data_IF_226125015842
#
_entry.id   IF_226125015842
#
_cell.length_a   1.000
_cell.length_b   1.000
_cell.length_c   1.000
_cell.angle_alpha   90.00
_cell.angle_beta   90.00
_cell.angle_gamma   90.00
#
_symmetry.space_group_name_H-M   'P 1'
#
loop_
_entity.id
_entity.type
_entity.pdbx_description
1 polymer ?
#
# COMPACT_ATOMS: atom_id res chain seq x y z
N UNK A 1 -6.39 13.98 -7.50
CA UNK A 1 -6.72 12.55 -7.68
C UNK A 1 -6.56 12.03 -8.94
N UNK A 2 -5.67 10.87 -8.89
CA UNK A 2 -5.63 10.45 -10.54
C UNK A 2 -6.76 9.37 -11.19
N UNK A 3 -6.67 9.37 -12.10
CA UNK A 3 -7.78 7.87 -12.27
C UNK A 3 -7.31 7.20 -13.49
N UNK A 4 -7.02 6.13 -13.55
CA UNK A 4 -7.20 5.21 -14.91
C UNK A 4 -8.22 3.91 -14.81
N UNK A 5 -8.45 3.77 -15.93
CA UNK A 5 -8.99 2.56 -16.53
C UNK A 5 -8.56 1.36 -16.63
N UNK A 6 -8.43 0.54 -15.82
CA UNK A 6 -7.61 -0.94 -16.51
C UNK A 6 -9.14 -1.56 -17.17
N UNK A 7 -9.23 -2.25 -18.33
CA UNK A 7 -9.99 -2.64 -18.97
C UNK A 7 -9.33 -4.37 -19.13
N UNK A 8 -9.85 -5.18 -17.71
CA UNK A 8 -9.58 -6.71 -18.44
C UNK A 8 -10.70 -7.19 -19.23
N UNK A 9 -10.47 -8.06 -19.99
CA UNK A 9 -11.19 -8.41 -21.21
C UNK A 9 -13.12 -8.88 -21.39
N UNK A 10 -13.42 -8.20 -20.46
CA UNK A 10 -15.09 -7.83 -20.62
C UNK A 10 -15.32 -6.72 -19.29
N UNK A 11 -14.87 -6.53 -18.40
CA UNK A 11 -14.78 -6.10 -16.82
C UNK A 11 -13.95 -5.05 -17.04
N UNK A 12 -14.40 -3.25 -16.81
CA UNK A 12 -13.83 -1.95 -16.94
C UNK A 12 -13.99 -2.03 -14.95
N UNK A 13 -13.04 -2.03 -14.52
CA UNK A 13 -12.70 -1.62 -13.08
C UNK A 13 -11.83 0.35 -13.31
N UNK A 14 -12.63 0.69 -12.62
CA UNK A 14 -12.31 1.96 -12.16
C UNK A 14 -11.52 2.53 -11.20
N UNK A 15 -10.03 2.35 -11.35
CA UNK A 15 -9.24 2.36 -10.54
C UNK A 15 -8.32 4.04 -10.06
N UNK A 16 -8.58 4.32 -8.88
CA UNK A 16 -8.41 5.63 -8.30
C UNK A 16 -7.39 5.76 -7.70
N UNK A 17 -6.33 6.48 -7.66
CA UNK A 17 -5.08 7.15 -7.22
C UNK A 17 -5.20 8.61 -6.25
N UNK A 18 -5.21 8.13 -4.65
CA UNK A 18 -4.80 9.10 -3.90
C UNK A 18 -3.59 9.12 -3.16
N UNK A 19 -3.21 10.56 -3.09
CA UNK A 19 -1.40 10.35 -2.45
C UNK A 19 -2.03 11.13 -1.09
N UNK A 20 -1.74 10.44 0.34
CA UNK A 20 -1.25 11.01 1.73
C UNK A 20 0.06 10.75 2.76
N UNK A 21 0.06 10.82 3.32
CA UNK A 21 0.70 10.27 4.84
C UNK A 21 -0.09 9.03 5.34
N UNK A 22 0.80 7.84 5.61
CA UNK A 22 0.43 6.35 6.00
C UNK A 22 0.33 6.88 7.45
N UNK A 23 -0.80 6.91 8.22
CA UNK A 23 -1.20 7.00 9.45
C UNK A 23 -0.82 5.62 10.45
N UNK A 24 -1.75 5.00 9.98
CA UNK A 24 -1.36 3.62 10.73
C UNK A 24 -1.71 2.33 9.38
N UNK A 25 -1.17 1.26 9.30
CA UNK A 25 -0.78 0.43 8.28
C UNK A 25 -1.33 -1.64 9.29
N UNK A 26 -2.06 -1.95 8.55
CA UNK A 26 -1.88 -3.53 8.81
C UNK A 26 -1.73 -4.78 7.97
N UNK A 27 -0.21 -4.55 7.90
CA UNK A 27 0.53 -5.05 6.70
C UNK A 27 0.99 -6.43 7.57
N UNK A 28 1.37 -6.69 8.38
CA UNK A 28 2.08 -7.57 8.64
C UNK A 28 1.35 -8.78 8.44
N UNK A 29 2.39 -9.83 8.02
CA UNK A 29 1.62 -11.02 8.08
C UNK A 29 0.89 -11.63 8.79
N UNK A 30 -0.23 -12.02 8.82
CA UNK A 30 -0.80 -13.19 9.66
C UNK A 30 0.05 -14.30 10.40
N UNK A 31 -0.17 -14.15 11.35
CA UNK A 31 0.95 -15.28 12.59
C UNK A 31 -0.09 -16.27 12.61
N UNK A 32 -1.80 -17.08 12.63
CA UNK A 32 -2.55 -17.64 13.05
C UNK A 32 -3.87 -17.29 12.05
N UNK A 33 -4.47 -17.93 11.42
CA UNK A 33 -5.73 -17.66 10.52
C UNK A 33 -6.47 -18.73 11.32
N UNK A 34 -7.67 -18.79 11.17
CA UNK A 34 -8.52 -19.55 11.58
C UNK A 34 -10.13 -19.71 10.06
N UNK A 35 -10.43 -20.38 10.11
CA UNK A 35 -11.58 -20.81 9.18
C UNK A 35 -13.01 -19.65 9.12
N UNK A 36 -13.26 -19.73 10.48
CA UNK A 36 -13.92 -18.43 11.15
C UNK A 36 -14.04 -17.27 11.23
N UNK A 37 -12.59 -16.98 10.91
CA UNK A 37 -12.45 -16.01 10.93
C UNK A 37 -11.92 -15.13 9.71
N UNK A 38 -11.86 -16.19 7.97
CA UNK A 38 -11.58 -16.26 7.34
C UNK A 38 -11.96 -14.92 6.07
N UNK A 39 -13.11 -14.69 6.55
CA UNK A 39 -13.17 -12.92 5.98
C UNK A 39 -12.64 -12.14 6.59
N UNK A 40 -12.81 -12.18 7.80
CA UNK A 40 -11.89 -10.72 8.50
C UNK A 40 -10.59 -10.22 8.53
N UNK A 41 -9.71 -11.19 7.86
CA UNK A 41 -8.05 -11.04 7.43
C UNK A 41 -8.19 -10.10 6.31
N UNK A 42 -7.45 -9.10 6.70
CA UNK A 42 -7.32 -7.91 5.47
C UNK A 42 -6.10 -6.97 5.91
N UNK A 43 -5.67 -6.79 4.63
CA UNK A 43 -4.76 -5.88 4.60
C UNK A 43 -5.28 -4.02 4.75
N UNK A 44 -4.83 -3.12 5.58
CA UNK A 44 -5.46 -2.43 5.34
C UNK A 44 -4.28 -1.09 6.02
N UNK A 45 -4.85 0.26 5.37
CA UNK A 45 -3.83 1.58 5.73
C UNK A 45 -4.80 2.23 6.17
N UNK A 46 -4.66 3.86 6.95
CA UNK A 46 -4.96 5.07 6.85
C UNK A 46 -4.01 5.77 6.31
N UNK A 47 -4.55 6.27 5.49
CA UNK A 47 -4.28 7.88 4.91
C UNK A 47 -4.30 9.14 5.22
N UNK A 48 -3.88 10.10 5.91
CA UNK A 48 -3.96 11.20 6.16
C UNK A 48 -3.90 12.37 5.04
N UNK A 49 -4.72 13.66 5.02
CA UNK A 49 -4.15 14.67 3.70
C UNK A 49 -3.48 15.75 4.70
N UNK A 50 -3.70 15.76 5.87
CA UNK A 50 -2.84 17.29 6.49
C UNK A 50 -3.71 18.33 6.04
N UNK A 51 -5.38 18.11 6.20
CA UNK A 51 -5.93 19.26 5.57
C UNK A 51 -5.51 19.89 4.00
N UNK A 52 -5.18 19.03 3.18
CA UNK A 52 -4.74 19.86 1.82
C UNK A 52 -5.59 19.48 0.98
N UNK A 53 -6.13 20.66 0.13
CA UNK A 53 -7.09 21.02 0.03
C UNK A 53 -6.91 19.74 -1.71
N UNK A 54 -6.09 19.02 -2.19
CA UNK A 54 -6.31 17.90 -3.17
C UNK A 54 -6.91 17.09 -2.70
N UNK A 55 -6.33 16.73 -1.51
CA UNK A 55 -6.86 15.31 -0.75
C UNK A 55 -8.43 15.51 -0.22
N UNK A 56 -8.22 16.59 0.57
CA UNK A 56 -10.03 16.88 0.87
C UNK A 56 -10.78 16.88 -0.72
N UNK A 57 -10.47 17.30 -2.02
CA UNK A 57 -11.47 17.04 -2.78
C UNK A 57 -11.38 15.62 -3.52
N UNK A 58 -10.55 14.93 -3.39
CA UNK A 58 -9.86 13.02 -3.78
C UNK A 58 -11.91 13.31 -2.84
N UNK A 59 -11.51 12.88 -1.12
CA UNK A 59 -12.84 12.57 -0.27
C UNK A 59 -14.24 13.07 -0.79
N UNK A 60 -14.28 14.71 -1.50
CA UNK A 60 -15.52 14.90 -1.85
C UNK A 60 -15.55 13.93 -3.67
N UNK A 61 -15.06 13.55 -3.72
CA UNK A 61 -15.01 12.89 -5.36
C UNK A 61 -15.46 11.66 -4.84
N UNK A 62 -15.04 10.89 -3.79
CA UNK A 62 -14.99 9.58 -3.48
C UNK A 62 -16.69 9.98 -2.82
N UNK A 63 -16.84 10.96 -2.38
CA UNK A 63 -18.34 10.77 -1.99
C UNK A 63 -19.58 11.09 -2.97
N UNK A 64 -19.18 12.09 -4.03
CA UNK A 64 -19.77 11.30 -5.19
C UNK A 64 -20.09 10.28 -5.99
N UNK A 65 -18.94 9.37 -5.84
CA UNK A 65 -18.84 8.03 -6.74
C UNK A 65 -19.98 7.05 -5.82
N UNK A 66 -19.88 7.24 -3.83
CA UNK A 66 -20.95 6.42 -3.17
C UNK A 66 -22.15 6.90 -3.69
N UNK A 67 -22.75 8.14 -3.66
CA UNK A 67 -24.24 8.82 -3.89
C UNK A 67 -24.16 8.19 -5.43
N UNK A 68 -23.39 8.21 -6.18
CA UNK A 68 -23.60 7.51 -8.00
C UNK A 68 -24.05 6.25 -7.42
N UNK A 69 -23.44 5.38 -6.87
CA UNK A 69 -23.77 3.71 -6.42
C UNK A 69 -25.46 3.67 -5.98
N UNK A 70 -25.54 4.47 -4.50
CA UNK A 70 -26.76 4.41 -3.88
C UNK A 70 -28.03 4.83 -4.78
N UNK A 71 -27.77 6.25 -5.98
CA UNK A 71 -28.72 5.96 -6.68
C UNK A 71 -29.33 5.15 -7.64
N UNK A 72 -27.98 3.84 -8.49
CA UNK A 72 -27.56 2.99 -9.46
C UNK A 72 -28.90 1.74 -8.84
N UNK A 73 -28.28 1.93 -7.32
CA UNK A 73 -28.85 0.08 -6.81
C UNK A 73 -30.41 0.78 -6.11
N UNK A 74 -30.51 1.70 -5.75
CA UNK A 74 -31.88 1.58 -5.95
C UNK A 74 -32.36 1.24 -4.56
N UNK A 75 -31.49 1.12 -3.11
CA UNK A 75 -31.28 0.53 -2.06
C UNK A 75 -30.19 1.53 -1.13
N UNK A 76 -30.40 1.58 0.02
CA UNK A 76 -29.23 1.54 0.65
C UNK A 76 -28.08 1.92 0.46
N UNK A 77 -27.36 2.63 0.46
CA UNK A 77 -25.58 2.28 0.93
C UNK A 77 -25.37 2.90 2.02
N UNK A 78 -24.67 1.99 2.96
CA UNK A 78 -23.72 2.38 4.12
C UNK A 78 -22.26 3.11 3.98
N UNK A 79 -22.16 4.68 3.76
CA UNK A 79 -20.71 4.68 3.19
C UNK A 79 -20.55 4.91 4.56
N UNK A 80 -19.15 4.05 4.42
CA UNK A 80 -17.99 4.45 5.30
C UNK A 80 -17.85 5.64 5.85
N UNK A 81 -18.02 5.72 7.32
CA UNK A 81 -17.40 6.96 7.93
C UNK A 81 -16.13 7.59 7.49
N UNK A 82 -15.50 8.60 6.69
CA UNK A 82 -14.57 9.21 6.21
C UNK A 82 -14.08 9.92 7.71
N UNK A 83 -13.21 9.08 8.49
CA UNK A 83 -12.64 9.59 9.76
C UNK A 83 -12.01 11.08 9.54
N UNK A 84 -11.80 11.90 10.67
CA UNK A 84 -11.23 12.69 10.96
C UNK A 84 -10.59 12.18 12.05
N UNK A 85 -9.76 12.75 12.10
CA UNK A 85 -7.87 12.32 13.04
C UNK A 85 -7.68 14.30 14.10
N UNK A 86 -7.31 14.31 14.91
CA UNK A 86 -6.28 15.75 15.02
C UNK A 86 -5.16 16.07 14.05
N UNK A 87 -5.36 15.71 12.57
CA UNK A 87 -4.45 15.42 11.45
C UNK A 87 -5.59 15.70 10.62
N UNK A 88 -6.54 15.75 10.71
CA UNK A 88 -7.71 16.55 9.82
C UNK A 88 -8.42 14.79 8.96
N UNK A 89 -9.07 15.15 7.89
CA UNK A 89 -9.51 13.77 7.33
C UNK A 89 -9.00 12.99 7.04
N UNK A 90 -9.26 11.66 7.20
CA UNK A 90 -8.48 10.05 6.58
C UNK A 90 -9.69 9.13 5.60
N UNK A 91 -8.66 8.46 5.25
CA UNK A 91 -9.17 7.34 4.44
C UNK A 91 -9.05 5.92 4.98
N UNK A 92 -9.74 5.31 5.24
CA UNK A 92 -9.42 3.83 5.24
C UNK A 92 -8.98 2.80 4.03
N UNK A 93 -8.40 2.49 3.73
CA UNK A 93 -8.03 1.46 2.19
C UNK A 93 -7.73 -0.07 2.68
N UNK A 94 -8.72 -1.08 2.42
CA UNK A 94 -8.21 -2.62 2.66
C UNK A 94 -8.76 -3.39 1.62
N UNK A 95 -8.06 -4.62 1.85
CA UNK A 95 -7.65 -5.89 0.68
C UNK A 95 -8.37 -6.87 1.77
N UNK A 96 -8.96 -7.68 1.59
CA UNK A 96 -9.20 -8.95 2.21
C UNK A 96 -8.11 -9.78 1.75
N UNK A 97 -7.58 -10.69 2.66
CA UNK A 97 -6.50 -11.89 1.89
C UNK A 97 -7.37 -13.21 1.43
N UNK A 98 -8.50 -13.42 1.64
CA UNK A 98 -9.43 -14.84 1.60
C UNK A 98 -10.55 -13.91 0.75
N UNK A 99 -11.14 -14.24 -0.37
CA UNK A 99 -12.39 -14.40 -0.59
C UNK A 99 -12.96 -15.84 -0.54
N UNK A 100 -14.61 -15.56 -0.55
CA UNK A 100 -15.09 -17.02 -0.77
C UNK A 100 -15.32 -17.75 -2.13
N UNK A 101 -15.31 -18.98 -2.77
CA UNK A 101 -15.15 -18.95 -3.93
C UNK A 101 -16.23 -18.85 -5.00
N UNK A 102 -17.53 -18.72 -4.23
CA UNK A 102 -18.61 -17.88 -5.33
C UNK A 102 -18.52 -16.78 -5.47
N UNK A 103 -17.88 -15.61 -4.56
CA UNK A 103 -17.47 -14.18 -4.67
C UNK A 103 -16.67 -14.21 -6.14
N UNK A 104 -15.80 -14.97 -6.60
CA UNK A 104 -14.50 -14.93 -7.79
C UNK A 104 -15.06 -16.11 -8.75
N UNK A 105 -14.00 -15.25 -9.72
CA UNK A 105 -14.05 -16.03 -11.01
C UNK A 105 -12.98 -16.93 -10.66
N UNK A 106 -13.01 -18.62 -11.11
CA UNK A 106 -12.17 -19.52 -11.19
C UNK A 106 -10.76 -19.24 -11.77
N UNK A 107 -10.69 -18.27 -12.97
CA UNK A 107 -9.83 -18.48 -13.49
C UNK A 107 -8.52 -17.24 -13.16
N UNK A 108 -9.42 -15.96 -12.16
CA UNK A 108 -8.50 -15.57 -10.98
C UNK A 108 -8.14 -15.82 -10.00
N UNK A 109 -7.91 -17.18 -9.61
CA UNK A 109 -7.63 -17.98 -8.23
C UNK A 109 -6.67 -18.20 -8.67
N UNK A 110 -5.45 -17.92 -7.24
CA UNK A 110 -4.07 -18.05 -7.78
C UNK A 110 -3.72 -18.38 -6.25
N UNK A 111 -2.51 -18.78 -6.11
CA UNK A 111 -1.40 -19.47 -5.14
C UNK A 111 -1.00 -18.10 -4.46
N UNK A 112 -1.26 -18.10 -3.23
CA UNK A 112 -0.86 -17.53 -1.88
C UNK A 112 1.09 -17.45 -1.82
N UNK A 113 1.38 -16.29 -2.47
CA UNK A 113 2.40 -15.72 -2.53
C UNK A 113 3.36 -16.22 -0.90
N UNK A 114 4.77 -16.40 -0.96
CA UNK A 114 5.52 -16.79 0.39
C UNK A 114 5.67 -15.39 1.09
N UNK A 115 5.46 -14.19 0.41
CA UNK A 115 5.66 -12.81 1.34
C UNK A 115 4.32 -12.21 1.21
N UNK A 116 3.28 -12.95 0.88
CA UNK A 116 2.06 -12.87 1.05
C UNK A 116 1.37 -13.45 2.51
N UNK A 117 1.95 -14.93 2.77
CA UNK A 117 1.78 -15.77 3.39
C UNK A 117 3.08 -16.63 4.34
N UNK A 118 4.27 -15.88 4.75
CA UNK A 118 5.31 -16.71 5.13
C UNK A 118 5.12 -17.33 6.89
N UNK A 119 4.35 -17.81 6.99
CA UNK A 119 3.30 -18.78 8.14
C UNK A 119 2.77 -19.98 7.76
N UNK A 120 2.28 -19.06 6.24
CA UNK A 120 1.35 -20.47 5.66
C UNK A 120 -0.08 -21.05 6.41
N UNK A 121 -0.31 -19.69 6.90
CA UNK A 121 -1.37 -19.62 7.89
C UNK A 121 -2.81 -19.33 6.78
N UNK A 122 -2.77 -18.57 5.67
CA UNK A 122 -3.80 -18.46 5.29
C UNK A 122 -3.81 -19.75 4.03
N UNK A 123 -2.94 -20.19 3.80
CA UNK A 123 -2.80 -21.49 2.95
C UNK A 123 -3.29 -22.65 3.97
N UNK A 124 -3.14 -22.70 4.89
CA UNK A 124 -3.58 -23.90 5.94
C UNK A 124 -5.20 -23.71 6.17
N UNK A 125 -5.95 -22.44 5.79
CA UNK A 125 -7.35 -22.02 5.92
C UNK A 125 -7.82 -22.30 4.49
N UNK A 126 -7.20 -22.33 3.33
CA UNK A 126 -7.89 -22.76 2.12
C UNK A 126 -7.40 -24.38 1.99
N UNK A 127 -6.51 -24.96 2.42
CA UNK A 127 -6.45 -26.10 2.22
C UNK A 127 -7.70 -27.15 3.46
N UNK A 128 -7.62 -26.43 4.65
CA UNK A 128 -8.76 -26.81 5.26
C UNK A 128 -10.40 -27.09 4.97
N UNK A 129 -10.22 -25.30 4.16
CA UNK A 129 -11.75 -25.23 3.59
C UNK A 129 -12.00 -24.63 2.55
N UNK A 130 -12.04 -25.23 1.34
CA UNK A 130 -12.01 -24.90 -0.11
C UNK A 130 -12.87 -24.13 -0.44
N UNK A 131 -13.88 -23.55 0.32
CA UNK A 131 -15.00 -22.52 -0.06
C UNK A 131 -14.05 -21.06 -0.05
N UNK A 132 -12.68 -21.17 0.61
CA UNK A 132 -12.00 -20.01 0.97
C UNK A 132 -10.97 -19.82 -0.17
N UNK A 133 -10.20 -19.07 -1.17
CA UNK A 133 -9.61 -19.18 -2.09
C UNK A 133 -8.70 -17.68 -1.77
N UNK A 134 -7.54 -17.65 -2.13
CA UNK A 134 -7.09 -16.60 -2.59
C UNK A 134 -7.08 -16.30 -3.94
N UNK A 135 -7.39 -14.89 -4.58
CA UNK A 135 -7.47 -14.49 -5.93
C UNK A 135 -6.51 -13.38 -6.35
N UNK A 136 -6.62 -13.08 -7.99
CA UNK A 136 -5.96 -11.82 -8.13
C UNK A 136 -6.59 -10.27 -7.52
N UNK A 137 -8.20 -10.54 -7.06
CA UNK A 137 -8.93 -9.30 -6.10
C UNK A 137 -8.38 -9.38 -4.78
N UNK A 138 -7.47 -9.98 -4.70
CA UNK A 138 -7.14 -10.28 -3.03
C UNK A 138 -5.38 -9.91 -3.31
N UNK A 139 -5.00 -9.57 -4.41
CA UNK A 139 -3.46 -9.30 -4.19
C UNK A 139 -3.18 -8.04 -4.32
N UNK A 140 -2.12 -7.16 -3.17
CA UNK A 140 -2.09 -5.80 -3.45
C UNK A 140 -0.54 -5.59 -3.54
N UNK A 141 -0.13 -4.88 -4.96
CA UNK A 141 1.02 -4.68 -5.35
C UNK A 141 2.01 -3.58 -4.51
N UNK A 142 2.82 -3.74 -3.91
CA UNK A 142 3.76 -2.94 -3.27
C UNK A 142 5.08 -2.34 -3.97
N UNK A 143 4.82 -1.09 -4.30
CA UNK A 143 6.43 -0.57 -5.31
C UNK A 143 7.08 0.65 -4.27
N UNK A 144 8.25 1.05 -5.06
CA UNK A 144 8.86 2.26 -4.55
C UNK A 144 8.96 3.44 -5.56
N UNK A 145 8.97 4.43 -5.31
CA UNK A 145 8.92 4.82 -6.31
C UNK A 145 10.64 5.52 -6.47
N UNK A 146 11.50 5.05 -7.71
CA UNK A 146 12.73 5.52 -7.51
C UNK A 146 13.00 6.53 -8.64
N UNK A 147 13.84 7.75 -8.48
CA UNK A 147 13.95 8.25 -9.96
C UNK A 147 15.40 8.05 -10.38
N UNK A 148 15.37 7.51 -11.84
CA UNK A 148 16.38 6.87 -12.50
C UNK A 148 16.70 7.99 -13.58
N UNK A 149 17.99 8.34 -13.12
CA UNK A 149 18.95 9.48 -13.94
C UNK A 149 18.79 9.86 -15.21
N UNK A 150 19.22 8.24 -15.48
CA UNK A 150 19.72 7.88 -16.70
C UNK A 150 18.11 8.60 -17.96
N UNK A 151 16.86 8.09 -17.71
CA UNK A 151 15.98 8.23 -18.50
C UNK A 151 15.38 9.79 -17.75
N UNK A 152 15.75 10.33 -16.90
CA UNK A 152 15.24 11.34 -16.03
C UNK A 152 13.59 11.77 -15.39
N UNK A 153 13.74 10.29 -15.32
CA UNK A 153 11.91 10.16 -14.97
C UNK A 153 12.07 9.13 -13.68
N UNK A 154 10.76 9.44 -12.98
CA UNK A 154 9.99 8.36 -12.03
C UNK A 154 9.74 6.50 -12.56
N UNK A 155 10.49 5.85 -11.72
CA UNK A 155 10.34 4.33 -12.36
C UNK A 155 10.04 3.82 -10.79
N UNK A 156 8.40 2.66 -10.61
CA UNK A 156 8.54 2.05 -9.50
C UNK A 156 9.35 0.90 -9.43
N UNK A 157 9.26 0.47 -8.57
CA UNK A 157 10.38 -0.80 -8.38
C UNK A 157 9.77 -1.40 -7.61
N UNK A 158 9.24 -3.03 -7.01
CA UNK A 158 8.64 -3.75 -6.34
C UNK A 158 9.18 -3.39 -5.08
N UNK A 159 8.56 -3.55 -3.74
CA UNK A 159 8.56 -3.35 -2.80
C UNK A 159 7.65 -4.34 -2.23
N UNK A 160 8.31 -4.32 -0.53
CA UNK A 160 8.22 -4.97 -0.10
C UNK A 160 6.96 -4.35 1.27
N UNK A 161 5.86 -5.43 2.03
CA UNK A 161 5.11 -4.28 2.93
C UNK A 161 5.86 -3.82 3.97
N UNK A 162 6.92 -4.18 4.87
CA UNK A 162 7.53 -4.40 5.50
C UNK A 162 8.52 -2.94 5.03
N UNK A 163 8.49 -2.57 3.61
CA UNK A 163 9.25 -0.88 3.26
C UNK A 163 8.70 -0.22 3.82
N UNK A 164 7.22 0.12 4.41
CA UNK A 164 6.94 1.00 4.45
C UNK A 164 5.92 1.36 5.88
N UNK A 165 6.22 2.29 6.25
CA UNK A 165 6.29 2.95 7.50
C UNK A 165 5.35 4.26 7.82
N UNK A 166 4.91 4.17 8.99
CA UNK A 166 4.07 5.26 9.52
C UNK A 166 4.42 6.52 9.38
N UNK A 167 4.34 7.73 8.86
CA UNK A 167 5.22 9.00 8.42
C UNK A 167 5.10 8.97 6.92
N UNK A 168 5.39 7.85 6.23
CA UNK A 168 5.87 7.97 4.65
C UNK A 168 4.69 8.36 3.64
N UNK A 169 4.92 8.92 2.89
CA UNK A 169 4.06 9.75 1.96
C UNK A 169 4.19 8.58 0.83
N UNK A 170 3.11 8.07 0.11
CA UNK A 170 2.50 7.07 -0.02
C UNK A 170 1.47 7.64 -1.29
N UNK A 171 1.63 7.16 -2.20
CA UNK A 171 0.61 6.65 -3.06
C UNK A 171 -0.56 5.66 -3.10
N UNK A 172 -1.51 5.25 -2.95
CA UNK A 172 -2.47 4.25 -2.69
C UNK A 172 -3.24 4.37 -4.13
N UNK A 173 -3.20 3.45 -4.79
CA UNK A 173 -4.22 3.19 -6.24
C UNK A 173 -5.74 1.98 -5.41
N UNK A 174 -6.52 2.40 -5.47
CA UNK A 174 -7.82 1.81 -5.04
C UNK A 174 -9.25 1.76 -6.09
N UNK A 175 -10.23 1.11 -5.81
CA UNK A 175 -11.31 0.62 -6.61
C UNK A 175 -12.56 0.57 -5.73
N UNK A 176 -13.48 1.14 -6.02
CA UNK A 176 -15.05 1.18 -5.38
C UNK A 176 -15.24 -0.33 -5.47
N UNK A 177 -16.23 -0.47 -4.20
CA UNK A 177 -17.42 -2.37 -5.03
C UNK A 177 -18.40 -1.74 -3.85
N UNK A 178 -19.38 -2.39 -3.68
CA UNK A 178 -20.69 -2.48 -2.80
C UNK A 178 -20.95 -3.94 -2.66
N UNK A 179 -20.83 -4.19 -0.91
CA UNK A 179 -20.90 -5.33 -1.06
C UNK A 179 -22.54 -5.62 0.09
N UNK A 180 -23.31 -6.69 -0.26
CA UNK A 180 -23.94 -6.47 0.40
C UNK A 180 -24.36 -7.13 1.98
N UNK A 181 -25.06 -6.17 2.75
CA UNK A 181 -24.93 -6.77 4.32
C UNK A 181 -25.88 -7.64 4.53
N UNK A 182 -25.78 -8.51 5.51
CA UNK A 182 -26.89 -9.68 6.08
C UNK A 182 -28.04 -9.29 6.43
N UNK A 183 -28.04 -8.06 6.78
CA UNK A 183 -29.26 -7.36 7.18
C UNK A 183 -30.26 -7.08 5.82
N UNK A 184 -31.33 -7.97 6.25
CA UNK A 184 -32.49 -7.73 4.71
C UNK A 184 -32.15 -7.93 3.34
N UNK A 185 -31.15 -7.50 2.93
CA UNK A 185 -30.47 -7.75 1.94
C UNK A 185 -30.42 -6.33 1.09
N UNK A 186 -30.97 -5.52 1.51
CA UNK A 186 -31.97 -3.91 1.30
C UNK A 186 -30.56 -2.83 1.37
N UNK A 187 -29.64 -3.14 1.94
CA UNK A 187 -28.32 -2.48 2.62
C UNK A 187 -27.32 -2.87 1.83
N UNK A 188 -26.89 -2.52 0.97
CA UNK A 188 -25.14 -2.40 0.52
C UNK A 188 -24.08 -1.75 1.12
N UNK A 189 -22.67 -1.93 1.57
CA UNK A 189 -22.02 -1.26 2.23
C UNK A 189 -20.86 -0.79 1.18
N UNK A 190 -20.34 0.41 0.84
CA UNK A 190 -19.78 0.99 0.06
C UNK A 190 -18.15 0.77 0.58
N UNK A 191 -17.19 0.11 -0.03
CA UNK A 191 -16.12 0.05 0.11
C UNK A 191 -14.69 0.19 -0.76
N UNK A 192 -14.11 1.28 -0.14
CA UNK A 192 -12.85 1.25 -1.06
C UNK A 192 -11.59 0.70 -0.86
N UNK A 193 -11.81 -0.21 -1.66
CA UNK A 193 -10.36 -1.84 -2.27
C UNK A 193 -9.06 -1.16 -2.30
N UNK A 194 -7.87 -1.73 -1.73
CA UNK A 194 -7.12 -0.91 -1.54
C UNK A 194 -6.35 -2.31 -3.11
N UNK A 195 -6.08 -1.35 -3.51
CA UNK A 195 -5.18 -2.48 -5.21
C UNK A 195 -3.50 -2.19 -5.07
N UNK A 196 -2.72 -1.10 -4.71
CA UNK A 196 -1.53 -0.62 -4.23
C UNK A 196 -1.21 0.23 -3.55
N UNK A 197 -0.04 0.00 -3.22
CA UNK A 197 0.77 1.49 -2.43
C UNK A 197 2.18 1.46 -3.08
N UNK A 198 2.45 2.43 -3.44
CA UNK A 198 3.30 3.29 -4.09
C UNK A 198 4.15 4.32 -3.10
N UNK A 199 5.52 3.89 -2.28
CA UNK A 199 6.46 4.99 -1.47
C UNK A 199 6.87 6.18 -2.32
N UNK A 200 6.66 7.23 -2.18
CA UNK A 200 6.82 8.23 -2.60
C UNK A 200 7.99 9.06 -2.07
N UNK A 201 8.09 9.01 -0.72
CA UNK A 201 9.04 9.85 -0.10
C UNK A 201 8.63 9.10 1.31
N UNK A 202 9.88 8.59 2.16
CA UNK A 202 10.07 8.27 3.50
C UNK A 202 10.94 9.11 4.16
N UNK A 203 11.02 10.28 3.94
CA UNK A 203 11.84 11.46 4.78
C UNK A 203 11.13 11.78 6.07
N UNK A 204 9.97 12.05 6.08
CA UNK A 204 9.37 12.27 7.83
C UNK A 204 9.11 10.75 8.01
N UNK A 205 9.09 9.73 7.94
CA UNK A 205 9.67 8.48 8.87
C UNK A 205 10.86 7.94 8.98
N UNK A 206 11.93 8.71 8.23
CA UNK A 206 13.09 8.61 8.61
C UNK A 206 13.82 9.63 8.34
N UNK A 207 13.29 10.43 9.99
CA UNK A 207 14.15 11.58 10.60
C UNK A 207 16.00 10.91 11.16
N UNK A 208 16.26 10.07 11.35
CA UNK A 208 17.26 9.44 12.02
C UNK A 208 18.10 8.73 10.82
N UNK A 209 17.93 9.44 9.54
CA UNK A 209 19.28 8.53 8.54
C UNK A 209 20.14 9.57 8.02
N UNK A 210 19.06 10.77 8.13
CA UNK A 210 20.02 11.96 7.20
C UNK A 210 20.82 13.09 7.99
N UNK A 211 21.63 12.71 9.44
CA UNK A 211 22.65 12.81 10.15
C UNK A 211 24.03 12.03 9.90
N UNK A 212 24.20 11.42 9.25
CA UNK A 212 25.10 10.15 9.71
C UNK A 212 26.01 10.40 8.31
N UNK A 213 25.35 10.65 7.37
CA UNK A 213 26.64 10.44 5.81
C UNK A 213 26.51 11.83 5.37
N UNK A 214 27.30 12.88 6.05
CA UNK A 214 28.28 13.96 5.97
C UNK A 214 29.46 13.15 5.50
N UNK A 215 29.67 12.80 4.14
CA UNK A 215 31.19 12.16 4.10
C UNK A 215 32.36 13.90 4.27
N UNK A 216 32.67 13.47 4.96
CA UNK A 216 34.16 14.10 5.55
C UNK A 216 34.81 14.12 4.77
N UNK A 217 34.99 14.52 3.48
CA UNK A 217 36.40 14.33 2.70
C UNK A 217 37.66 15.07 3.43
N UNK A 218 38.38 14.34 3.89
CA UNK A 218 39.39 15.55 3.90
C UNK A 218 40.81 15.31 2.82
N UNK A 219 40.73 16.51 2.60
CA UNK A 219 41.72 16.77 1.79
C UNK A 219 43.05 16.41 1.83
N UNK A 220 44.19 16.13 1.60
CA UNK A 220 45.15 16.16 1.34
C UNK A 220 46.69 14.87 1.70
N UNK A 221 46.63 14.12 1.33
CA UNK A 221 47.83 13.24 0.93
C UNK A 221 48.72 13.15 -0.01
N UNK A 222 49.27 14.90 -0.41
CA UNK A 222 50.32 14.78 -1.18
C UNK A 222 51.66 13.93 -0.46
N UNK A 223 51.76 12.91 -1.48
CA UNK A 223 53.48 11.94 -1.37
C UNK A 223 54.01 13.19 -1.60
N UNK A 224 54.87 13.35 -0.43
CA UNK A 224 56.35 13.76 -1.52
C UNK A 224 57.36 13.16 -1.04
N UNK A 225 58.45 13.11 -1.85
CA UNK A 225 60.05 12.16 -1.90
C UNK A 225 60.37 12.98 -1.11
N UNK A 226 61.24 12.47 -0.20
CA UNK A 226 62.54 13.19 0.06
C UNK A 226 63.68 12.04 0.63
N UNK A 227 64.38 11.38 -0.13
CA UNK A 227 65.79 12.49 -0.56
C UNK A 227 67.12 11.98 1.04
N UNK A 228 67.51 10.37 1.50
CA UNK A 228 68.42 10.76 2.77
C UNK A 228 69.92 10.62 1.89
N UNK A 229 70.41 11.48 2.61
CA UNK A 229 71.67 11.70 2.53
C UNK A 229 72.55 11.69 3.32
N UNK A 230 73.80 10.56 4.32
CA UNK A 230 74.78 10.56 4.50
C UNK A 230 74.58 11.71 6.01
N UNK A 231 75.56 11.32 7.12
CA UNK A 231 76.06 10.02 7.35
C UNK A 231 77.22 10.15 8.81
N UNK A 232 77.88 9.49 9.05
CA UNK A 232 78.87 9.63 10.11
C UNK A 232 78.69 9.39 11.49
N UNK A 233 79.30 8.52 13.03
CA UNK A 233 80.52 7.91 12.78
C UNK A 233 80.59 7.35 14.10
N UNK A 234 81.72 6.47 14.36
CA UNK A 234 82.05 6.27 15.59
C UNK A 234 81.22 4.63 16.20
N UNK A 235 82.13 3.83 16.43
CA UNK A 235 83.56 3.16 16.76
C UNK A 235 83.57 1.31 16.23
#
# INVERSE_FOLDING_TARGET
MKVAVEALDNDMELQVEITGALLVKAFDPIKTATVDKARSYRRSLVLVGFDHSVFNQALSNMMKVAAFFQRTVGCSVQIPPFTSTKFGPCIELSCRYLSHVNDVDPEDIMEIEDDVDPNGSLRAVCSSDPHWVYAQENHVTFAKAVYDSAVQRRRYKTAQASDFQTGDIVTCKMSFALAPMRDDGNRHKFLCLLRAVALEDNGPSNVNRSYGETEVSRPGATTQHQQTTEGQHHT
#
